data_IF_978224563869
#
_entry.id   IF_978224563869
#
_cell.length_a   1.000
_cell.length_b   1.000
_cell.length_c   1.000
_cell.angle_alpha   90.00
_cell.angle_beta   90.00
_cell.angle_gamma   90.00
#
_symmetry.space_group_name_H-M   'P 1'
#
loop_
_entity.id
_entity.type
_entity.pdbx_description
1 polymer ?
#
# COMPACT_ATOMS: atom_id res chain seq x y z
N UNK A 1 -12.06 -7.87 10.42
CA UNK A 1 -11.39 -7.01 9.05
C UNK A 1 -11.87 -5.95 8.51
N UNK A 2 -10.90 -4.75 8.13
CA UNK A 2 -11.49 -3.28 7.70
C UNK A 2 -11.67 -4.01 6.08
N UNK A 3 -12.06 -2.86 5.16
CA UNK A 3 -12.49 -3.23 3.73
C UNK A 3 -12.35 -1.99 3.19
N UNK A 4 -11.20 -1.87 2.31
CA UNK A 4 -11.14 -0.49 1.45
C UNK A 4 -10.82 -1.10 0.11
N UNK A 5 -10.88 0.14 -0.35
CA UNK A 5 -10.39 -0.46 -2.06
C UNK A 5 -9.38 0.35 -2.69
N UNK A 6 -8.81 0.45 -3.94
CA UNK A 6 -7.71 1.49 -4.64
C UNK A 6 -8.03 1.54 -5.34
N UNK A 7 -7.83 2.72 -5.85
CA UNK A 7 -7.34 3.41 -7.35
C UNK A 7 -5.88 3.33 -7.78
N UNK A 8 -5.27 2.39 -8.65
CA UNK A 8 -3.75 2.29 -8.83
C UNK A 8 -3.92 2.86 -10.00
N UNK A 9 -3.01 3.20 -10.55
CA UNK A 9 -2.70 4.33 -12.07
C UNK A 9 -3.64 5.09 -12.87
N UNK A 10 -4.50 5.74 -11.75
CA UNK A 10 -5.78 6.87 -12.78
C UNK A 10 -5.08 7.92 -13.31
N UNK A 11 -5.76 7.48 -14.57
CA UNK A 11 -5.56 8.52 -15.86
C UNK A 11 -5.74 10.11 -15.44
N UNK A 12 -6.61 10.03 -14.88
CA UNK A 12 -7.23 11.97 -14.50
C UNK A 12 -6.91 11.49 -12.83
N UNK A 13 -7.08 13.08 -12.30
CA UNK A 13 -7.22 13.39 -10.92
C UNK A 13 -8.61 13.34 -10.82
N UNK A 14 -9.31 13.69 -11.34
CA UNK A 14 -10.76 13.50 -10.92
C UNK A 14 -11.45 11.75 -11.02
N UNK A 15 -10.78 11.03 -11.50
CA UNK A 15 -10.85 9.16 -11.37
C UNK A 15 -10.49 9.20 -9.58
N UNK A 16 -9.35 9.80 -9.00
CA UNK A 16 -9.32 9.46 -7.42
C UNK A 16 -10.85 9.84 -7.04
N UNK A 17 -10.50 11.36 -6.98
CA UNK A 17 -11.89 12.12 -6.43
C UNK A 17 -13.44 11.25 -6.42
N UNK A 18 -13.81 10.87 -7.79
CA UNK A 18 -14.74 10.14 -8.21
C UNK A 18 -15.01 8.74 -7.64
N UNK A 19 -13.83 7.88 -7.19
CA UNK A 19 -13.29 6.55 -6.66
C UNK A 19 -13.58 6.71 -5.52
N UNK A 20 -12.93 7.74 -4.91
CA UNK A 20 -13.22 7.77 -2.94
C UNK A 20 -14.56 8.52 -2.07
N UNK A 21 -15.07 9.22 -3.54
CA UNK A 21 -16.37 9.35 -2.92
C UNK A 21 -17.01 8.03 -3.54
N UNK A 22 -17.13 7.18 -4.06
CA UNK A 22 -18.06 6.13 -4.68
C UNK A 22 -17.48 5.06 -3.26
N UNK A 23 -16.25 4.90 -3.22
CA UNK A 23 -16.36 3.98 -1.84
C UNK A 23 -16.76 4.25 -0.29
N UNK A 24 -16.76 5.64 -0.28
CA UNK A 24 -17.87 6.79 0.71
C UNK A 24 -19.01 6.06 0.50
N UNK A 25 -19.51 6.29 -0.31
CA UNK A 25 -21.13 6.02 -0.43
C UNK A 25 -21.26 4.64 -0.38
N UNK A 26 -20.60 3.49 -0.09
CA UNK A 26 -20.58 2.20 -0.18
C UNK A 26 -20.16 1.88 1.11
N UNK A 27 -20.09 2.57 2.08
CA UNK A 27 -19.52 2.62 3.27
C UNK A 27 -18.46 1.81 3.74
N UNK A 28 -17.47 1.68 2.36
CA UNK A 28 -16.22 1.03 3.20
C UNK A 28 -15.07 2.21 3.98
N UNK A 29 -14.34 1.59 4.47
CA UNK A 29 -13.33 1.67 5.94
C UNK A 29 -12.25 2.82 5.09
N UNK A 30 -11.93 2.48 4.04
CA UNK A 30 -10.88 3.09 3.49
C UNK A 30 -10.37 3.39 1.78
N UNK A 31 -9.92 4.10 1.59
CA UNK A 31 -9.75 4.30 -0.10
C UNK A 31 -8.23 4.58 -0.37
N UNK A 32 -7.33 4.06 -0.73
CA UNK A 32 -6.14 3.84 -1.46
C UNK A 32 -5.68 4.33 -2.61
N UNK A 33 -4.43 4.80 -2.89
CA UNK A 33 -4.01 5.27 -3.93
C UNK A 33 -1.95 4.97 -3.57
N UNK A 34 -1.35 5.01 -4.75
CA UNK A 34 0.00 4.76 -4.99
C UNK A 34 0.46 5.61 -5.90
N UNK A 35 2.00 5.85 -5.36
CA UNK A 35 3.22 5.90 -6.26
C UNK A 35 3.48 5.45 -7.22
N UNK A 36 2.98 6.03 -8.47
CA UNK A 36 3.43 4.83 -9.76
C UNK A 36 4.56 5.82 -10.53
N UNK A 37 5.91 5.14 -11.16
CA UNK A 37 7.23 6.21 -12.06
C UNK A 37 6.01 6.93 -12.71
N UNK A 38 6.54 8.26 -12.54
CA UNK A 38 5.72 9.42 -13.99
C UNK A 38 4.01 9.64 -14.04
N UNK A 39 3.38 9.22 -12.91
CA UNK A 39 2.45 9.74 -12.77
C UNK A 39 2.17 10.40 -11.54
N UNK A 40 0.61 10.73 -11.24
CA UNK A 40 0.30 11.40 -10.20
C UNK A 40 0.68 11.59 -8.90
N UNK A 41 0.69 12.91 -8.16
CA UNK A 41 1.28 12.43 -6.46
C UNK A 41 0.29 11.88 -5.55
N UNK A 42 0.07 11.16 -5.27
CA UNK A 42 -0.87 10.43 -4.09
C UNK A 42 -0.90 11.39 -2.59
N UNK A 43 -0.17 11.80 -2.55
CA UNK A 43 -0.24 13.11 -1.11
C UNK A 43 -1.33 14.19 -1.79
N UNK A 44 -0.87 14.82 -3.31
CA UNK A 44 -1.50 15.79 -3.76
C UNK A 44 -2.89 15.20 -4.08
N UNK A 45 -3.35 14.51 -4.75
CA UNK A 45 -4.75 13.88 -4.91
C UNK A 45 -5.42 13.57 -4.01
N UNK A 46 -4.50 13.09 -2.59
CA UNK A 46 -5.27 12.75 -1.05
C UNK A 46 -5.95 14.14 -0.99
N UNK A 47 -5.13 14.94 -0.44
CA UNK A 47 -5.41 16.80 0.10
C UNK A 47 -6.70 17.16 -0.78
N UNK A 48 -6.92 16.95 -2.34
CA UNK A 48 -8.27 17.09 -3.06
C UNK A 48 -9.31 16.47 -2.63
N UNK A 49 -9.31 15.51 -2.14
CA UNK A 49 -10.77 14.34 -1.91
C UNK A 49 -11.59 15.35 -1.05
N UNK A 50 -13.18 15.54 -1.47
CA UNK A 50 -13.94 16.13 -0.50
C UNK A 50 -14.81 14.89 -0.13
N UNK A 51 -15.87 14.33 -0.55
CA UNK A 51 -16.62 13.22 0.12
C UNK A 51 -15.48 11.78 -0.30
N UNK A 52 -15.35 11.27 1.07
CA UNK A 52 -14.26 10.28 0.92
C UNK A 52 -14.46 9.18 2.35
N UNK A 53 -14.19 7.96 2.35
CA UNK A 53 -13.71 7.11 3.68
C UNK A 53 -13.40 7.54 5.10
N UNK A 54 -13.62 6.96 5.99
CA UNK A 54 -12.71 7.55 6.71
C UNK A 54 -10.93 7.35 6.66
N UNK A 55 -11.25 6.70 6.48
CA UNK A 55 -9.84 6.56 5.98
C UNK A 55 -8.81 6.64 4.60
N UNK A 56 -8.10 7.35 4.52
CA UNK A 56 -7.35 7.61 2.91
C UNK A 56 -5.86 7.43 3.27
N UNK A 57 -5.37 6.07 2.10
CA UNK A 57 -3.91 5.97 2.63
C UNK A 57 -3.32 5.92 1.17
N UNK A 58 -1.90 5.64 1.48
CA UNK A 58 -0.77 5.62 0.21
C UNK A 58 -0.10 4.30 0.36
N UNK A 59 -0.47 3.34 -0.75
CA UNK A 59 0.36 2.06 -0.82
C UNK A 59 0.99 2.35 -1.89
N UNK A 60 2.26 2.79 -2.25
CA UNK A 60 2.86 3.63 -1.35
C UNK A 60 3.65 4.63 -1.76
N UNK A 61 3.88 5.63 -1.01
CA UNK A 61 4.62 6.28 -0.99
C UNK A 61 6.38 6.29 -0.98
N UNK A 62 7.17 6.50 -2.36
CA UNK A 62 8.42 6.16 -2.07
C UNK A 62 9.21 6.98 -1.37
N UNK A 63 10.76 6.38 -0.94
CA UNK A 63 10.82 6.95 0.32
C UNK A 63 12.00 7.67 -0.63
N UNK A 64 13.01 6.96 -1.43
CA UNK A 64 14.33 7.75 -1.76
C UNK A 64 14.37 9.16 -2.57
N UNK A 65 13.08 9.26 -3.66
CA UNK A 65 12.88 10.49 -4.02
C UNK A 65 12.68 11.78 -3.12
N UNK A 66 12.37 11.56 -1.52
CA UNK A 66 11.45 12.38 -0.57
C UNK A 66 12.78 12.65 0.34
N UNK A 67 13.03 13.41 0.65
CA UNK A 67 13.54 14.06 2.04
C UNK A 67 12.16 13.75 3.27
N UNK A 68 12.80 12.80 4.60
CA UNK A 68 12.06 12.40 5.28
C UNK A 68 10.87 13.51 6.04
N UNK A 69 11.70 14.75 6.16
CA UNK A 69 11.25 16.09 6.46
C UNK A 69 9.98 17.06 5.91
N UNK A 70 10.53 16.45 4.16
CA UNK A 70 9.63 17.07 3.33
C UNK A 70 8.14 16.02 3.61
N UNK A 71 8.38 14.79 3.65
CA UNK A 71 7.43 14.23 3.90
C UNK A 71 6.15 14.11 5.13
N UNK A 72 7.48 14.24 6.06
CA UNK A 72 6.67 14.71 7.11
C UNK A 72 5.65 15.94 7.13
N UNK A 73 6.19 17.08 6.23
CA UNK A 73 5.31 18.29 6.14
C UNK A 73 3.87 17.80 5.29
N UNK A 74 4.33 17.12 4.11
CA UNK A 74 3.43 16.86 3.51
C UNK A 74 2.13 16.11 4.00
N UNK A 75 2.61 15.00 4.92
CA UNK A 75 1.61 13.82 5.64
C UNK A 75 0.79 14.79 6.62
N UNK A 76 1.46 15.77 7.41
CA UNK A 76 0.97 16.60 8.06
C UNK A 76 -0.05 18.14 7.43
N UNK A 77 0.43 18.32 6.19
CA UNK A 77 -0.43 19.16 5.93
C UNK A 77 -1.55 18.57 4.91
N UNK A 78 -1.70 17.04 4.38
CA UNK A 78 -2.82 16.81 3.93
C UNK A 78 -3.31 15.76 5.71
N UNK A 79 -3.37 15.51 6.42
CA UNK A 79 -3.80 15.70 7.50
C UNK A 79 -4.96 16.56 8.06
N UNK A 80 -4.16 17.84 8.22
CA UNK A 80 -4.85 19.09 8.25
C UNK A 80 -6.09 19.81 7.36
N UNK A 81 -5.46 19.32 5.88
CA UNK A 81 -6.71 19.96 4.88
C UNK A 81 -7.79 18.88 4.44
N UNK A 82 -7.64 18.01 5.49
CA UNK A 82 -8.63 16.97 5.05
C UNK A 82 -9.70 17.13 6.50
N UNK A 83 -8.90 17.48 7.33
CA UNK A 83 -9.58 17.05 8.64
C UNK A 83 -9.18 15.39 9.36
N UNK A 84 -8.26 15.15 9.49
CA UNK A 84 -7.47 13.82 9.76
C UNK A 84 -7.93 12.66 8.85
N UNK A 85 -7.74 11.33 9.22
CA UNK A 85 -7.71 9.93 8.56
C UNK A 85 -6.90 9.74 7.29
N UNK A 86 -5.60 10.72 7.44
CA UNK A 86 -4.24 9.55 6.53
C UNK A 86 -3.57 8.42 7.17
N UNK A 87 -3.93 7.25 6.70
CA UNK A 87 -2.52 6.52 6.62
C UNK A 87 -1.18 6.66 5.85
N UNK A 88 -0.09 6.67 5.99
CA UNK A 88 0.82 7.14 5.42
C UNK A 88 1.82 5.86 5.41
N UNK A 89 1.54 5.09 4.36
CA UNK A 89 2.49 3.76 3.59
C UNK A 89 3.52 4.17 2.76
N UNK A 90 5.30 3.93 3.59
CA UNK A 90 5.55 4.74 2.47
C UNK A 90 6.61 3.04 2.52
N UNK A 91 7.89 2.94 1.48
CA UNK A 91 8.65 2.31 1.03
C UNK A 91 9.65 2.54 -0.17
N UNK A 92 10.66 1.64 -0.04
CA UNK A 92 11.96 1.81 -1.12
C UNK A 92 11.70 2.04 -2.18
N UNK A 93 10.82 1.58 -2.75
CA UNK A 93 10.54 1.21 -3.98
C UNK A 93 11.60 0.28 -4.58
N UNK A 94 11.89 0.38 -6.36
CA UNK A 94 12.95 -0.84 -6.69
C UNK A 94 14.07 0.39 -7.84
N UNK A 95 14.71 -0.80 -7.50
CA UNK A 95 16.32 0.01 -8.24
C UNK A 95 15.83 0.33 -9.60
N UNK A 96 15.20 -0.31 -10.66
CA UNK A 96 14.84 -0.34 -12.02
C UNK A 96 14.35 1.04 -11.63
N UNK A 97 13.59 1.68 -10.66
CA UNK A 97 13.16 3.10 -10.83
C UNK A 97 13.98 4.25 -9.90
N UNK A 98 14.50 3.57 -8.89
CA UNK A 98 15.05 5.10 -8.41
C UNK A 98 16.41 5.12 -9.14
N UNK A 99 17.49 4.21 -9.76
CA UNK A 99 18.48 4.04 -9.94
C UNK A 99 18.40 4.59 -10.92
N UNK A 100 17.43 3.47 -12.56
CA UNK A 100 17.77 3.86 -13.44
C UNK A 100 17.22 4.99 -14.21
N UNK A 101 16.09 5.28 -13.69
CA UNK A 101 15.25 5.99 -13.89
C UNK A 101 15.30 7.57 -13.22
N UNK A 102 15.61 7.81 -12.09
CA UNK A 102 16.19 9.05 -11.54
C UNK A 102 17.27 8.94 -10.72
N UNK A 103 17.92 8.12 -11.12
CA UNK A 103 19.89 8.47 -11.24
C UNK A 103 19.93 8.37 -9.46
N UNK A 104 19.19 8.06 -8.67
CA UNK A 104 19.35 8.30 -7.53
C UNK A 104 19.81 6.54 -6.95
N UNK A 105 21.26 7.07 -6.34
CA UNK A 105 21.79 5.20 -6.14
C UNK A 105 20.93 4.53 -5.11
N UNK A 106 20.62 3.69 -5.75
CA UNK A 106 19.58 2.17 -4.70
C UNK A 106 20.60 1.07 -4.19
N UNK A 107 21.11 1.91 -2.87
CA UNK A 107 22.13 1.19 -1.53
C UNK A 107 21.47 0.89 -0.86
N UNK A 108 21.44 -0.36 -0.09
CA UNK A 108 20.94 -0.81 1.20
C UNK A 108 19.76 -0.45 1.80
N UNK A 109 18.85 -0.77 0.78
CA UNK A 109 17.69 0.03 0.82
C UNK A 109 16.25 -0.37 2.41
N UNK A 110 17.46 -1.70 3.24
CA UNK A 110 16.77 -1.50 4.33
C UNK A 110 17.16 -0.68 5.25
N UNK A 111 18.42 -0.31 5.54
CA UNK A 111 19.30 0.90 6.16
C UNK A 111 18.85 1.94 6.10
N UNK A 112 18.28 2.21 4.40
CA UNK A 112 17.68 3.40 3.79
C UNK A 112 16.33 3.90 4.44
N UNK A 113 15.86 2.72 4.58
CA UNK A 113 14.12 2.79 5.43
C UNK A 113 14.34 3.06 6.72
N UNK A 114 15.08 2.21 7.35
CA UNK A 114 15.33 2.54 9.10
C UNK A 114 16.29 3.68 9.45
N UNK A 115 16.73 4.39 8.37
CA UNK A 115 16.94 5.68 8.82
C UNK A 115 16.07 6.79 8.52
N UNK A 116 15.12 6.36 7.47
CA UNK A 116 13.99 7.59 6.83
C UNK A 116 13.23 7.21 8.32
N UNK A 117 12.67 5.98 8.43
CA UNK A 117 11.62 6.21 9.21
C UNK A 117 12.37 6.44 10.94
N UNK A 118 13.09 6.70 11.24
CA UNK A 118 14.13 7.29 12.67
C UNK A 118 13.59 8.88 12.45
N UNK A 119 13.56 8.99 11.67
CA UNK A 119 13.71 10.90 11.44
C UNK A 119 12.08 11.18 11.00
N UNK A 120 11.19 10.03 10.43
CA UNK A 120 9.91 10.75 9.60
C UNK A 120 8.96 10.53 10.79
N UNK A 121 9.09 9.58 11.72
CA UNK A 121 8.34 8.62 13.30
C UNK A 121 8.11 10.49 13.99
N UNK A 122 9.04 10.76 14.78
CA UNK A 122 9.21 11.22 15.53
C UNK A 122 8.91 13.17 14.95
N UNK A 123 9.46 13.25 13.49
CA UNK A 123 8.92 13.84 13.24
C UNK A 123 7.12 14.60 12.74
N UNK A 124 6.60 13.26 12.41
CA UNK A 124 5.14 13.46 12.18
C UNK A 124 4.32 13.29 13.65
N UNK A 125 5.39 12.91 14.95
CA UNK A 125 4.53 13.42 16.12
C UNK A 125 4.80 14.74 17.12
N UNK A 126 5.58 15.65 16.09
CA UNK A 126 5.97 17.03 16.27
C UNK A 126 6.95 17.03 17.34
N UNK A 127 8.06 16.25 17.06
CA UNK A 127 9.28 15.82 18.18
C UNK A 127 10.43 16.99 17.37
N UNK A 128 11.04 17.46 17.82
CA UNK A 128 12.06 17.65 17.77
C UNK A 128 13.27 16.97 17.36
N UNK A 129 13.80 16.48 15.97
CA UNK A 129 14.58 15.87 15.36
C UNK A 129 16.21 16.22 15.13
N UNK A 130 16.57 15.43 16.03
CA UNK A 130 18.75 15.67 15.86
C UNK A 130 18.96 14.26 15.59
N UNK A 131 19.17 14.01 14.22
CA UNK A 131 19.65 13.32 13.46
C UNK A 131 21.08 13.07 12.51
N UNK A 132 22.24 12.65 12.94
CA UNK A 132 23.51 12.45 11.77
C UNK A 132 23.88 10.73 11.57
N UNK A 133 23.39 10.50 10.48
CA UNK A 133 23.37 9.24 9.41
C UNK A 133 24.04 8.75 8.01
N UNK A 134 24.17 8.04 8.18
CA UNK A 134 24.65 7.58 6.27
C UNK A 134 23.36 8.41 5.42
N UNK A 135 22.40 8.44 5.59
CA UNK A 135 21.27 9.06 4.33
C UNK A 135 20.92 10.31 4.73
N UNK A 136 20.90 10.81 6.24
CA UNK A 136 20.19 12.03 5.89
C UNK A 136 20.74 12.56 7.56
N UNK A 137 21.14 13.31 7.23
CA UNK A 137 22.04 14.85 8.32
C UNK A 137 20.39 15.34 8.91
N UNK A 138 19.78 15.75 10.35
CA UNK A 138 18.44 16.17 10.13
C UNK A 138 18.84 17.41 11.97
N UNK A 139 18.48 18.44 11.88
CA UNK A 139 18.35 19.03 13.19
C UNK A 139 17.04 20.20 13.08
N UNK A 140 16.07 19.43 13.11
CA UNK A 140 14.60 20.35 12.88
C UNK A 140 13.66 19.94 13.79
N UNK A 141 12.86 20.83 14.05
CA UNK A 141 11.25 20.46 14.29
C UNK A 141 10.36 20.85 13.31
N UNK A 142 9.24 20.54 12.99
CA UNK A 142 8.20 21.26 12.25
C UNK A 142 6.98 22.11 12.92
N UNK A 143 6.77 23.53 12.15
CA UNK A 143 6.21 24.54 12.98
C UNK A 143 4.91 23.71 12.56
N UNK A 144 4.54 22.98 12.21
CA UNK A 144 2.75 22.22 11.36
C UNK A 144 2.28 21.58 12.54
N UNK A 145 0.80 21.98 13.06
CA UNK A 145 -0.11 21.40 13.90
C UNK A 145 -0.67 20.78 13.37
N UNK A 146 -0.94 19.13 13.30
CA UNK A 146 -2.17 18.29 12.70
C UNK A 146 -1.96 17.16 13.87
N UNK A 147 -3.03 16.05 13.76
CA UNK A 147 -2.71 14.62 14.62
C UNK A 147 -1.82 13.89 13.78
N UNK A 148 -0.83 13.15 14.31
CA UNK A 148 -0.04 12.17 13.36
C UNK A 148 -0.80 11.22 13.12
N UNK A 149 -0.74 11.16 11.60
CA UNK A 149 -1.52 10.04 10.55
C UNK A 149 -0.67 8.90 11.06
N UNK A 150 -1.36 7.69 10.97
CA UNK A 150 -1.21 6.19 10.87
C UNK A 150 0.35 6.00 9.76
N UNK A 151 1.37 5.38 10.54
CA UNK A 151 2.66 5.03 9.81
C UNK A 151 2.68 3.73 9.08
N UNK A 152 2.12 3.36 7.91
CA UNK A 152 2.67 2.10 7.89
C UNK A 152 4.57 1.64 6.39
N UNK A 153 4.48 0.47 6.23
CA UNK A 153 6.00 0.45 5.61
C UNK A 153 5.50 -0.73 4.35
N UNK A 154 5.80 -0.58 3.29
CA UNK A 154 5.86 -1.48 2.30
C UNK A 154 6.68 -2.77 3.09
N UNK A 155 6.27 -4.16 2.91
CA UNK A 155 7.90 -4.88 3.77
C UNK A 155 7.11 -6.57 3.17
N UNK A 156 8.25 -7.44 2.14
CA UNK A 156 8.12 -8.72 2.15
C UNK A 156 9.16 -9.22 2.43
N UNK A 157 10.40 -8.89 3.15
CA UNK A 157 11.65 -9.58 3.55
C UNK A 157 11.14 -9.82 4.84
N UNK A 158 11.82 -10.75 5.43
CA UNK A 158 12.21 -10.91 7.20
C UNK A 158 12.07 -9.99 7.40
N UNK A 159 13.48 -9.13 7.14
CA UNK A 159 14.38 -7.95 7.88
C UNK A 159 13.54 -6.81 7.67
N UNK A 160 12.60 -6.65 6.71
CA UNK A 160 11.72 -5.43 6.21
C UNK A 160 9.97 -5.46 7.34
N UNK A 161 10.19 -7.10 7.60
CA UNK A 161 8.95 -7.23 8.17
C UNK A 161 9.11 -6.91 9.71
N UNK A 162 10.47 -7.38 9.94
CA UNK A 162 10.56 -7.25 11.51
C UNK A 162 11.54 -5.56 11.64
N UNK A 163 11.46 -4.79 10.64
CA UNK A 163 11.89 -3.40 10.65
C UNK A 163 10.12 -2.66 10.94
N UNK A 164 9.50 -3.37 10.16
CA UNK A 164 7.99 -2.52 9.95
C UNK A 164 7.55 -3.11 11.57
N UNK A 165 7.56 -3.66 12.26
CA UNK A 165 7.46 -3.97 13.62
C UNK A 165 7.71 -3.01 14.26
N UNK A 166 9.27 -2.90 14.63
CA UNK A 166 9.90 -1.79 14.93
C UNK A 166 9.37 -0.54 15.20
N UNK A 167 9.49 -0.20 14.01
CA UNK A 167 9.11 1.19 13.78
C UNK A 167 8.53 1.64 12.88
N UNK A 168 6.79 0.89 12.68
CA UNK A 168 6.01 1.46 12.15
C UNK A 168 4.49 1.25 13.00
N UNK A 169 3.49 0.83 12.34
CA UNK A 169 1.76 0.62 12.75
C UNK A 169 1.52 -0.48 12.15
N UNK A 170 2.18 -0.83 11.02
CA UNK A 170 1.49 -1.82 10.01
C UNK A 170 2.45 -1.68 9.08
N UNK A 171 2.12 -3.07 8.51
CA UNK A 171 2.58 -3.19 7.02
C UNK A 171 1.83 -2.92 5.88
N UNK A 172 2.12 -3.03 5.04
CA UNK A 172 1.16 -2.89 3.32
C UNK A 172 2.12 -4.05 2.38
N UNK A 173 0.92 -5.02 2.05
CA UNK A 173 2.06 -5.98 1.34
C UNK A 173 0.68 -6.41 -0.07
N UNK A 174 1.54 -6.77 -0.96
CA UNK A 174 0.95 -6.68 -2.47
C UNK A 174 1.55 -8.16 -3.75
N UNK A 175 0.75 -8.48 -3.79
CA UNK A 175 1.41 -9.80 -4.60
C UNK A 175 1.45 -11.10 -3.87
N UNK A 176 0.73 -11.10 -2.40
CA UNK A 176 0.86 -12.28 -1.64
C UNK A 176 -0.43 -13.06 -1.35
N UNK A 177 -0.72 -14.20 -1.01
CA UNK A 177 -1.44 -15.28 -1.07
C UNK A 177 -2.11 -15.37 0.47
N UNK A 178 -3.11 -15.67 0.67
CA UNK A 178 -3.62 -16.36 2.42
C UNK A 178 -2.03 -16.99 3.21
N UNK A 179 -1.83 -17.75 2.39
CA UNK A 179 -0.70 -18.97 3.21
C UNK A 179 0.56 -17.57 3.23
N UNK A 180 0.93 -17.41 2.33
CA UNK A 180 1.35 -16.16 2.67
C UNK A 180 1.77 -15.07 3.68
N UNK A 181 1.10 -15.07 4.32
CA UNK A 181 0.44 -14.26 5.19
C UNK A 181 0.39 -14.60 6.01
N UNK A 182 -0.57 -16.31 6.64
CA UNK A 182 -0.41 -16.75 7.51
C UNK A 182 1.40 -17.48 8.03
N UNK A 183 1.91 -17.52 6.76
CA UNK A 183 2.44 -18.55 7.51
C UNK A 183 4.37 -17.32 7.55
N UNK A 184 4.42 -16.60 6.78
CA UNK A 184 5.37 -15.80 6.58
C UNK A 184 5.29 -14.10 6.99
N UNK A 185 4.34 -13.63 6.96
CA UNK A 185 3.82 -12.31 6.92
C UNK A 185 3.28 -11.86 9.03
N UNK A 186 2.40 -12.67 9.00
CA UNK A 186 1.80 -12.87 10.31
C UNK A 186 2.70 -12.67 11.95
N UNK A 187 3.22 -14.15 11.55
CA UNK A 187 4.71 -14.49 12.25
C UNK A 187 5.60 -13.82 12.77
N UNK A 188 5.86 -12.98 11.75
CA UNK A 188 7.12 -11.80 12.12
C UNK A 188 6.92 -10.36 12.77
N UNK A 189 5.31 -10.01 11.97
CA UNK A 189 5.08 -8.56 12.37
C UNK A 189 4.27 -8.63 13.48
N UNK A 190 3.54 -9.66 14.29
CA UNK A 190 3.03 -10.12 15.39
C UNK A 190 1.17 -9.57 14.98
N UNK A 191 0.78 -9.50 15.70
CA UNK A 191 -0.82 -9.05 16.07
C UNK A 191 -1.23 -7.48 16.96
N UNK A 192 -0.33 -6.95 17.17
CA UNK A 192 -0.54 -6.09 17.92
C UNK A 192 0.05 -5.09 16.49
N UNK A 193 0.26 -4.91 15.21
CA UNK A 193 0.45 -3.99 14.25
C UNK A 193 -0.75 -4.43 13.00
N UNK A 194 -0.92 -3.34 12.21
CA UNK A 194 -2.01 -3.60 11.08
C UNK A 194 -1.04 -4.70 10.01
N UNK A 195 -1.84 -5.37 9.20
CA UNK A 195 -1.54 -6.51 8.02
C UNK A 195 -2.54 -5.80 7.14
N UNK A 196 -2.49 -4.57 6.33
CA UNK A 196 -2.94 -4.46 5.12
C UNK A 196 -2.66 -5.13 3.35
N UNK A 197 -3.37 -5.37 3.05
CA UNK A 197 -3.45 -6.97 1.85
C UNK A 197 -3.99 -5.71 1.05
N UNK A 198 -3.14 -5.21 -0.10
CA UNK A 198 -3.54 -5.14 -1.23
C UNK A 198 -3.75 -6.51 -2.25
N UNK A 199 -5.47 -6.52 -2.44
CA UNK A 199 -6.05 -7.74 -3.10
C UNK A 199 -6.24 -7.58 -3.97
N UNK A 200 -5.25 -8.05 -5.27
CA UNK A 200 -5.77 -7.64 -6.65
C UNK A 200 -7.25 -9.07 -7.08
N UNK A 201 -8.31 -8.21 -8.08
CA UNK A 201 -9.55 -8.90 -8.24
C UNK A 201 -9.69 -9.04 -9.85
N UNK A 202 -10.00 -10.02 -10.71
CA UNK A 202 -10.49 -9.76 -11.73
C UNK A 202 -12.10 -11.29 -11.78
N UNK A 203 -12.94 -10.20 -11.67
CA UNK A 203 -14.35 -11.03 -12.47
C UNK A 203 -14.08 -11.67 -13.48
N UNK A 204 -13.97 -12.76 -13.86
CA UNK A 204 -13.81 -13.47 -15.36
C UNK A 204 -14.95 -15.10 -14.91
N UNK A 205 -15.66 -15.25 -16.05
CA UNK A 205 -16.05 -17.11 -16.49
C UNK A 205 -14.61 -17.70 -17.30
N UNK A 206 -13.80 -16.96 -17.50
CA UNK A 206 -12.69 -17.92 -18.28
C UNK A 206 -11.45 -17.68 -17.23
N UNK A 207 -11.28 -18.07 -16.00
CA UNK A 207 -10.13 -17.53 -14.88
C UNK A 207 -8.59 -17.77 -15.59
N UNK A 208 -8.68 -19.24 -16.11
CA UNK A 208 -7.34 -19.70 -16.90
C UNK A 208 -6.52 -18.76 -18.11
N UNK A 209 -7.44 -18.58 -18.61
CA UNK A 209 -7.13 -17.29 -20.05
C UNK A 209 -6.90 -16.15 -19.33
N UNK A 210 -7.81 -15.44 -18.45
CA UNK A 210 -7.44 -14.59 -17.70
C UNK A 210 -6.03 -14.10 -16.93
N UNK A 211 -5.53 -15.57 -16.00
CA UNK A 211 -4.18 -15.57 -15.62
C UNK A 211 -3.40 -15.75 -16.32
N UNK A 212 -3.09 -16.37 -17.85
CA UNK A 212 -2.35 -16.06 -18.39
C UNK A 212 -2.36 -15.00 -19.23
N UNK A 213 -3.23 -14.05 -19.29
CA UNK A 213 -3.23 -12.33 -19.89
C UNK A 213 -2.44 -11.84 -18.72
N UNK A 214 -2.92 -11.72 -17.21
CA UNK A 214 -2.30 -11.03 -15.99
C UNK A 214 -0.79 -11.57 -16.24
N UNK A 215 -0.76 -12.70 -16.20
CA UNK A 215 1.11 -13.32 -16.44
C UNK A 215 1.62 -12.66 -17.38
N UNK A 216 1.12 -12.39 -18.29
CA UNK A 216 1.98 -11.53 -19.64
C UNK A 216 1.98 -10.31 -19.23
N UNK A 217 1.02 -9.41 -18.62
CA UNK A 217 1.08 -7.83 -18.64
C UNK A 217 2.03 -8.05 -17.10
N UNK A 218 1.65 -8.40 -16.47
CA UNK A 218 2.90 -8.34 -14.74
C UNK A 218 3.92 -9.12 -14.98
N UNK A 219 4.16 -9.93 -15.91
CA UNK A 219 5.36 -10.46 -16.16
C UNK A 219 7.19 -9.89 -15.45
N UNK A 220 6.82 -8.24 -15.92
CA UNK A 220 7.64 -7.44 -15.20
C UNK A 220 7.89 -7.06 -13.92
N UNK A 221 6.58 -7.45 -13.54
CA UNK A 221 6.75 -7.17 -11.14
C UNK A 221 7.40 -8.29 -11.06
N UNK A 222 7.28 -9.77 -11.47
CA UNK A 222 8.11 -11.08 -11.30
C UNK A 222 9.30 -10.81 -11.18
N UNK A 223 10.12 -10.04 -12.07
CA UNK A 223 11.19 -10.57 -12.33
C UNK A 223 11.88 -9.39 -10.89
N UNK A 224 11.38 -8.33 -10.16
CA UNK A 224 11.42 -7.84 -9.16
C UNK A 224 12.28 -8.56 -8.64
N UNK A 225 13.30 -8.17 -7.73
CA UNK A 225 13.99 -8.96 -6.78
C UNK A 225 13.24 -9.11 -5.45
N UNK A 226 12.64 -8.28 -5.20
CA UNK A 226 11.48 -8.28 -3.71
C UNK A 226 10.33 -9.21 -3.64
N UNK A 227 9.84 -8.89 -4.95
CA UNK A 227 8.75 -9.88 -5.21
C UNK A 227 9.18 -11.42 -6.19
N UNK A 228 9.80 -10.94 -6.85
CA UNK A 228 10.91 -13.08 -6.84
C UNK A 228 10.82 -13.64 -5.49
N UNK A 229 11.35 -13.28 -4.41
CA UNK A 229 11.88 -13.92 -3.42
C UNK A 229 10.48 -13.83 -2.50
N UNK A 230 9.50 -12.91 -2.65
CA UNK A 230 7.78 -13.67 -1.72
C UNK A 230 7.80 -14.35 -2.43
N UNK A 231 7.27 -14.74 -4.28
CA UNK A 231 6.62 -15.63 -4.67
C UNK A 231 7.15 -17.01 -4.78
N UNK A 232 8.88 -16.81 -4.91
CA UNK A 232 9.08 -18.46 -4.49
C UNK A 232 9.34 -18.92 -2.79
N UNK A 233 9.21 -17.92 -2.12
CA UNK A 233 8.34 -18.81 -0.96
C UNK A 233 7.68 -19.54 -0.80
N UNK A 234 6.60 -18.75 -1.73
CA UNK A 234 4.81 -19.46 -1.89
C UNK A 234 5.30 -20.44 -2.43
N UNK A 235 5.84 -20.60 -3.50
CA UNK A 235 5.76 -21.79 -4.57
C UNK A 235 5.56 -21.26 -5.87
N UNK A 236 5.41 -19.87 -5.92
CA UNK A 236 4.70 -19.78 -7.21
C UNK A 236 5.90 -18.87 -8.12
N UNK A 237 5.62 -18.91 -9.17
CA UNK A 237 5.88 -18.38 -10.65
C UNK A 237 5.40 -16.95 -10.95
N UNK A 238 4.48 -16.43 -10.94
CA UNK A 238 3.74 -15.65 -11.34
C UNK A 238 3.41 -14.38 -10.29
N UNK A 239 3.70 -13.21 -10.57
CA UNK A 239 2.46 -12.70 -10.23
C UNK A 239 1.02 -12.88 -9.68
N UNK A 240 0.94 -13.02 -11.45
CA UNK A 240 -0.60 -13.27 -11.59
C UNK A 240 -1.27 -14.70 -10.86
N UNK A 241 -0.22 -15.65 -10.46
CA UNK A 241 -0.85 -16.70 -9.24
C UNK A 241 -0.93 -16.10 -7.56
N UNK A 242 -1.08 -15.01 -7.24
CA UNK A 242 -1.99 -13.91 -6.27
C UNK A 242 -2.74 -13.42 -6.95
N UNK A 243 -2.98 -13.36 -8.33
CA UNK A 243 -4.33 -12.60 -8.39
C UNK A 243 -5.79 -13.66 -8.02
N UNK A 244 -6.51 -13.17 -7.07
CA UNK A 244 -7.77 -13.91 -7.35
C UNK A 244 -8.86 -13.64 -8.74
N UNK A 245 -9.04 -14.47 -9.08
CA UNK A 245 -9.76 -14.81 -10.24
C UNK A 245 -10.93 -15.53 -10.20
N UNK A 246 -12.00 -15.24 -10.51
CA UNK A 246 -13.02 -16.06 -10.52
C UNK A 246 -14.65 -15.49 -10.24
N UNK A 247 -15.21 -15.63 -9.63
CA UNK A 247 -16.52 -15.26 -9.83
C UNK A 247 -16.77 -14.83 -8.48
N UNK A 248 -17.69 -14.61 -8.11
CA UNK A 248 -18.37 -13.65 -6.97
C UNK A 248 -17.98 -14.59 -5.82
N UNK A 249 -18.20 -15.59 -5.80
CA UNK A 249 -18.08 -16.82 -4.57
C UNK A 249 -16.68 -16.72 -4.35
N UNK A 250 -15.63 -16.92 -5.30
CA UNK A 250 -13.96 -16.95 -5.28
C UNK A 250 -13.73 -15.69 -4.47
N UNK A 251 -14.13 -14.47 -4.70
CA UNK A 251 -13.54 -13.50 -4.26
C UNK A 251 -13.95 -13.17 -2.77
N UNK A 252 -15.03 -13.70 -2.29
CA UNK A 252 -15.55 -13.92 -0.84
C UNK A 252 -15.14 -14.72 -0.27
N UNK A 253 -14.70 -15.91 -1.06
CA UNK A 253 -14.44 -16.97 -0.66
C UNK A 253 -12.17 -16.43 -0.22
N UNK A 254 -11.84 -15.60 -1.12
CA UNK A 254 -10.45 -15.40 -0.84
C UNK A 254 -9.99 -14.07 0.31
N UNK A 255 -11.23 -13.26 0.29
CA UNK A 255 -11.44 -12.45 1.23
C UNK A 255 -11.28 -13.18 2.90
N UNK A 256 -12.36 -14.13 2.77
CA UNK A 256 -12.57 -15.05 3.56
C UNK A 256 -11.10 -15.58 4.55
N UNK A 257 -10.70 -16.30 3.74
CA UNK A 257 -9.64 -17.09 3.61
C UNK A 257 -8.07 -16.00 4.59
N UNK A 258 -7.92 -14.49 3.41
CA UNK A 258 -7.21 -13.46 4.17
C UNK A 258 -7.48 -13.11 5.05
N UNK A 259 -8.55 -12.71 5.33
CA UNK A 259 -8.89 -12.37 6.90
C UNK A 259 -8.36 -13.82 8.24
N UNK A 260 -8.70 -15.34 7.48
CA UNK A 260 -8.67 -15.90 8.87
C UNK A 260 -6.85 -16.19 8.59
N UNK A 261 -5.64 -15.81 7.58
CA UNK A 261 -4.77 -15.51 7.45
C UNK A 261 -4.09 -14.24 8.90
N UNK A 262 -4.51 -13.50 8.93
CA UNK A 262 -4.19 -12.74 9.67
C UNK A 262 -4.08 -11.54 9.63
N UNK A 263 -5.25 -11.10 7.98
CA UNK A 263 -5.24 -10.06 7.56
C UNK A 263 -5.95 -8.72 8.10
N UNK A 264 -5.30 -7.69 8.95
CA UNK A 264 -6.44 -6.55 9.48
C UNK A 264 -7.41 -5.42 8.53
N UNK A 265 -6.79 -5.61 7.26
CA UNK A 265 -6.80 -4.76 6.39
C UNK A 265 -7.00 -5.10 5.16
N UNK A 266 -8.30 -5.42 4.41
CA UNK A 266 -7.79 -5.78 2.99
C UNK A 266 -8.51 -4.57 1.87
N UNK A 267 -7.26 -4.31 0.95
CA UNK A 267 -7.84 -3.35 -0.48
C UNK A 267 -8.18 -3.64 -1.67
N UNK A 268 -9.18 -3.98 -1.84
CA UNK A 268 -9.57 -4.26 -2.75
C UNK A 268 -8.75 -3.76 -4.24
N UNK A 269 -8.26 -4.04 -5.44
CA UNK A 269 -7.92 -3.62 -6.56
C UNK A 269 -8.41 -4.51 -7.73
N UNK A 270 -9.88 -3.86 -7.58
CA UNK A 270 -10.59 -4.87 -8.98
C UNK A 270 -10.08 -4.20 -10.55
N UNK A 271 -9.54 -5.41 -11.13
CA UNK A 271 -9.69 -5.03 -12.62
C UNK A 271 -10.90 -5.16 -13.36
N UNK A 272 -10.17 -5.05 -15.09
CA UNK A 272 -11.33 -5.16 -15.87
C UNK A 272 -12.11 -4.00 -16.32
N UNK A 273 -13.47 -4.34 -16.70
CA UNK A 273 -13.86 -2.98 -16.97
C UNK A 273 -14.59 -2.41 -16.25
N UNK A 274 -15.37 -1.17 -16.48
CA UNK A 274 -15.74 -0.41 -15.46
C UNK A 274 -16.77 -0.72 -14.51
N UNK A 275 -17.69 -1.98 -15.30
CA UNK A 275 -18.61 -2.71 -14.86
C UNK A 275 -18.35 -3.89 -14.14
N UNK A 276 -16.87 -4.44 -14.41
CA UNK A 276 -16.32 -5.74 -13.57
C UNK A 276 -16.08 -5.23 -12.19
N UNK A 277 -15.35 -3.69 -12.46
CA UNK A 277 -14.81 -3.10 -11.18
C UNK A 277 -16.28 -2.59 -10.44
N UNK A 278 -17.28 -2.13 -10.98
CA UNK A 278 -18.18 -1.65 -9.99
C UNK A 278 -19.26 -3.49 -9.04
N UNK A 279 -18.88 -4.64 -10.04
CA UNK A 279 -19.47 -5.52 -9.70
C UNK A 279 -19.04 -6.35 -8.41
N UNK A 280 -17.10 -5.96 -8.62
CA UNK A 280 -16.42 -6.72 -7.51
C UNK A 280 -16.48 -5.60 -6.50
N UNK A 281 -16.57 -4.11 -6.32
CA UNK A 281 -17.37 -4.02 -5.29
C UNK A 281 -18.70 -3.64 -4.61
N UNK A 282 -19.24 -4.18 -5.59
CA UNK A 282 -20.89 -4.31 -4.80
C UNK A 282 -20.93 -5.97 -4.04
N UNK A 283 -19.77 -6.44 -4.16
CA UNK A 283 -20.14 -7.56 -2.99
C UNK A 283 -19.57 -7.80 -1.85
N UNK A 284 -18.82 -6.47 -1.40
CA UNK A 284 -18.66 -5.91 -0.20
C UNK A 284 -19.70 -5.88 0.48
N UNK A 285 -20.83 -4.91 -0.05
CA UNK A 285 -22.32 -5.11 1.06
C UNK A 285 -22.75 -6.61 1.26
N UNK A 286 -22.50 -7.51 0.84
CA UNK A 286 -22.62 -8.56 1.45
C UNK A 286 -21.87 -9.41 2.37
N UNK A 287 -20.68 -8.84 2.10
CA UNK A 287 -19.81 -9.37 3.29
C UNK A 287 -19.47 -8.62 4.42
N UNK A 288 -19.75 -7.29 4.47
CA UNK A 288 -19.99 -6.80 6.01
C UNK A 288 -21.13 -6.47 6.79
N UNK A 289 -22.22 -7.47 6.06
CA UNK A 289 -23.89 -7.73 7.08
C UNK A 289 -23.44 -9.17 7.37
#
# INVERSE_FOLDING_TARGET
MRIGTSLINPARPDDVVAAAADAARRGLDSFWTNQNPGRWDPLVLLATLGERPPETGTAILTTYPRHPVTTATEALTVQAATGGGLTLGVGPSHAWYIQDQLGIPYTSPLRHTREYLTVLRPLLNGEHVRHSGEFFTVDTKLDVTAPPPALLMAALGPRMLELARELTDGVVTTWVTPELIAEHVAPRVGTDIRIVVQVITLLSTEPDRAREALARDFGAVGEMPAYRASLGRAGLSSPADTVVIGDETDIVNALTRFRDAGTTDVVLSPLGTPADRKRTLDLIDTFSS
#
